data_IF_463305860690
#
_entry.id   IF_463305860690
#
_cell.length_a   1.000
_cell.length_b   1.000
_cell.length_c   1.000
_cell.angle_alpha   90.00
_cell.angle_beta   90.00
_cell.angle_gamma   90.00
#
_symmetry.space_group_name_H-M   'P 1'
#
loop_
_entity.id
_entity.type
_entity.pdbx_description
1 polymer ?
#
# COMPACT_ATOMS: atom_id res chain seq x y z
N UNK A 1 -13.84 18.85 -7.42
CA UNK A 1 -14.27 18.78 -6.29
C UNK A 1 -13.60 18.21 -4.66
N UNK A 2 -12.43 18.68 -4.96
CA UNK A 2 -11.70 18.11 -3.78
C UNK A 2 -12.52 18.24 -2.53
N UNK A 3 -13.50 19.11 -2.27
CA UNK A 3 -14.02 18.98 -0.92
C UNK A 3 -14.71 17.24 -0.48
N UNK A 4 -15.28 16.75 -1.70
CA UNK A 4 -16.09 15.98 -1.60
C UNK A 4 -14.86 14.46 -1.57
N UNK A 5 -13.86 14.91 -2.40
CA UNK A 5 -12.69 13.82 -1.97
C UNK A 5 -11.89 13.59 -0.41
N UNK A 6 -11.93 15.02 0.23
CA UNK A 6 -11.30 14.67 1.63
C UNK A 6 -12.61 13.23 2.53
N UNK A 7 -13.74 13.17 1.91
CA UNK A 7 -14.76 13.08 3.08
C UNK A 7 -14.58 10.95 2.28
N UNK A 8 -14.51 11.25 1.10
CA UNK A 8 -14.10 9.55 0.08
C UNK A 8 -13.02 8.62 0.94
N UNK A 9 -13.78 7.74 1.26
CA UNK A 9 -13.36 6.40 2.05
C UNK A 9 -12.16 6.01 0.64
N UNK A 10 -11.03 5.44 1.36
CA UNK A 10 -10.27 4.89 0.23
C UNK A 10 -10.80 3.46 -0.40
N UNK A 11 -10.75 3.10 -1.09
CA UNK A 11 -11.37 1.90 -1.55
C UNK A 11 -10.10 1.06 -2.04
N UNK A 12 -9.98 -0.25 -1.02
CA UNK A 12 -8.53 -1.01 -1.89
C UNK A 12 -8.86 -1.45 -2.94
N UNK A 13 -10.08 -2.07 -3.25
CA UNK A 13 -10.45 -2.86 -4.45
C UNK A 13 -10.44 -1.81 -5.64
N UNK A 14 -10.37 -0.30 -5.63
CA UNK A 14 -9.73 0.49 -6.70
C UNK A 14 -8.52 0.29 -6.67
N UNK A 15 -7.85 0.40 -5.73
CA UNK A 15 -6.23 0.60 -5.48
C UNK A 15 -6.17 -0.58 -6.12
N UNK A 16 -6.13 -1.25 -5.20
CA UNK A 16 -6.09 -2.60 -5.79
C UNK A 16 -5.60 -2.97 -7.80
N UNK A 17 -6.98 -2.69 -8.52
CA UNK A 17 -7.22 -2.40 -9.51
C UNK A 17 -6.52 -1.32 -10.53
N UNK A 18 -6.25 -0.39 -10.08
CA UNK A 18 -5.19 0.71 -10.39
C UNK A 18 -3.80 0.43 -10.36
N UNK A 19 -3.08 -0.46 -9.21
CA UNK A 19 -1.79 -1.19 -9.00
C UNK A 19 -1.86 -2.10 -10.24
N UNK A 20 -2.87 -2.78 -10.58
CA UNK A 20 -2.71 -4.15 -11.55
C UNK A 20 -2.46 -3.02 -13.32
N UNK A 21 -2.77 -2.36 -13.39
CA UNK A 21 -2.75 -1.38 -14.59
C UNK A 21 -1.87 -0.42 -14.47
N UNK A 22 -1.30 -0.46 -13.28
CA UNK A 22 -0.21 0.58 -13.77
C UNK A 22 1.53 -0.23 -13.82
N UNK A 23 2.16 0.78 -14.73
CA UNK A 23 3.76 -0.22 -15.35
C UNK A 23 4.47 0.54 -13.96
N UNK A 24 5.34 -0.82 -13.74
CA UNK A 24 6.61 -0.75 -12.84
C UNK A 24 5.98 -0.15 -11.47
N UNK A 25 4.56 -0.52 -11.26
CA UNK A 25 4.53 0.03 -9.17
C UNK A 25 4.40 -1.67 -8.81
N UNK A 26 4.66 -0.98 -7.27
CA UNK A 26 4.50 -1.81 -6.22
C UNK A 26 3.42 -1.45 -5.01
N UNK A 27 2.81 -3.01 -5.03
CA UNK A 27 1.61 -3.14 -3.71
C UNK A 27 2.66 -3.38 -2.99
N UNK A 28 2.53 -2.44 -1.43
CA UNK A 28 3.34 -2.42 -0.33
C UNK A 28 2.37 -3.34 0.52
N UNK A 29 2.52 -4.45 1.45
CA UNK A 29 1.71 -4.57 2.44
C UNK A 29 2.23 -4.11 3.93
N UNK A 30 2.13 -3.31 4.65
CA UNK A 30 2.88 -2.67 5.60
C UNK A 30 2.53 -2.84 7.07
N UNK A 31 1.47 -4.00 6.96
CA UNK A 31 1.33 -4.84 8.22
C UNK A 31 2.44 -6.50 8.95
N UNK A 32 2.02 -7.16 9.53
CA UNK A 32 3.45 -7.69 10.38
C UNK A 32 3.65 -8.84 9.42
N UNK A 33 4.67 -9.61 9.65
CA UNK A 33 5.06 -10.52 8.83
C UNK A 33 4.04 -11.79 8.86
N UNK A 34 3.36 -11.55 10.45
CA UNK A 34 2.20 -13.04 10.65
C UNK A 34 1.42 -12.77 9.89
N UNK A 35 0.62 -11.28 9.72
CA UNK A 35 -0.35 -11.12 9.13
C UNK A 35 -0.41 -11.35 8.03
N UNK A 36 0.55 -11.24 7.42
CA UNK A 36 1.40 -11.13 5.95
C UNK A 36 1.17 -12.76 5.03
N UNK A 37 1.52 -13.37 6.08
CA UNK A 37 1.53 -15.06 5.61
C UNK A 37 0.34 -15.33 5.82
N UNK A 38 -0.69 -14.91 6.85
CA UNK A 38 -2.23 -15.38 6.88
C UNK A 38 -2.88 -15.31 5.85
N UNK A 39 -2.48 -14.38 5.09
CA UNK A 39 -3.49 -13.61 3.84
C UNK A 39 -2.88 -12.79 3.33
N UNK A 40 -2.49 -12.47 1.94
CA UNK A 40 -1.97 -11.30 1.56
C UNK A 40 -2.70 -11.15 0.06
N UNK A 41 -2.34 -9.69 -0.31
CA UNK A 41 -2.85 -9.63 -1.96
C UNK A 41 -2.36 -9.81 -2.82
N UNK A 42 -2.47 -10.77 -3.85
CA UNK A 42 -1.34 -11.70 -4.75
C UNK A 42 -0.53 -10.08 -5.03
N UNK A 43 0.94 -10.62 -5.92
CA UNK A 43 1.63 -9.34 -6.07
C UNK A 43 2.55 -8.88 -5.02
N UNK A 44 1.37 -8.54 -3.76
CA UNK A 44 2.26 -7.44 -2.80
C UNK A 44 3.43 -7.86 -2.33
N UNK A 45 4.90 -7.01 -1.49
CA UNK A 45 5.85 -7.50 -0.73
C UNK A 45 5.13 -6.65 0.66
N UNK A 46 6.10 -7.20 1.51
CA UNK A 46 5.73 -7.07 2.88
C UNK A 46 6.76 -6.36 3.35
N UNK A 47 6.46 -5.19 3.81
CA UNK A 47 7.62 -3.87 4.66
C UNK A 47 6.81 -3.45 5.51
N UNK A 48 6.84 -4.68 6.46
CA UNK A 48 6.36 -3.72 7.92
C UNK A 48 6.37 -2.14 8.29
N UNK A 49 5.62 -1.62 8.69
CA UNK A 49 5.30 -0.24 9.13
C UNK A 49 6.90 0.06 9.82
N UNK A 50 7.26 -1.13 10.56
CA UNK A 50 8.10 -0.02 11.58
C UNK A 50 9.81 -0.53 10.94
N UNK A 51 9.42 -0.99 9.55
CA UNK A 51 11.02 -1.24 9.01
C UNK A 51 10.92 -0.36 7.50
N UNK A 52 9.88 0.59 7.53
CA UNK A 52 9.29 0.93 6.28
C UNK A 52 10.74 1.73 5.85
N UNK A 53 11.72 1.94 6.11
CA UNK A 53 12.60 2.38 5.48
C UNK A 53 13.62 1.54 4.75
N UNK A 54 13.18 -0.09 4.76
CA UNK A 54 13.18 -1.28 4.38
C UNK A 54 13.20 -1.23 3.05
N UNK A 55 12.05 -0.29 2.51
CA UNK A 55 11.52 0.04 1.16
C UNK A 55 12.97 0.13 0.55
N UNK A 56 13.80 0.55 0.82
CA UNK A 56 14.84 1.06 -0.78
C UNK A 56 15.67 -0.29 -0.71
N UNK A 57 15.14 -1.19 0.25
CA UNK A 57 16.03 -2.71 -0.57
C UNK A 57 15.03 -3.78 -1.95
N UNK A 58 13.73 -2.96 -1.56
CA UNK A 58 13.18 -3.62 -2.53
C UNK A 58 12.69 -2.74 -3.97
N UNK A 59 12.61 -1.31 -3.59
CA UNK A 59 12.51 -0.27 -4.58
C UNK A 59 13.53 0.93 -4.75
N UNK A 60 14.39 0.63 -5.05
CA UNK A 60 15.28 1.92 -5.33
C UNK A 60 15.04 3.30 -5.89
N UNK A 61 14.18 2.92 -6.90
CA UNK A 61 13.54 4.18 -7.67
C UNK A 61 12.30 5.07 -6.70
N UNK A 62 12.67 6.25 -6.59
CA UNK A 62 12.10 6.81 -5.94
C UNK A 62 10.67 7.53 -7.14
N UNK A 63 10.53 7.16 -8.27
CA UNK A 63 9.73 7.32 -9.29
C UNK A 63 8.47 6.62 -9.31
N UNK A 64 9.35 5.07 -8.95
CA UNK A 64 8.50 3.92 -8.71
C UNK A 64 6.89 4.37 -8.36
N UNK A 65 6.12 3.94 -8.64
CA UNK A 65 4.72 4.11 -8.09
C UNK A 65 4.34 2.73 -6.88
N UNK A 66 4.12 3.37 -5.76
CA UNK A 66 3.65 2.90 -4.57
C UNK A 66 2.32 2.49 -3.76
N UNK A 67 1.60 1.54 -4.01
CA UNK A 67 0.11 1.18 -3.79
C UNK A 67 0.51 0.71 -2.41
N UNK A 68 0.07 1.36 -1.11
CA UNK A 68 0.55 0.57 0.07
C UNK A 68 -0.93 0.38 1.09
N UNK A 69 -1.05 -0.88 1.64
CA UNK A 69 -2.15 -0.96 2.19
C UNK A 69 -1.67 -1.71 4.04
N UNK A 70 -2.50 -2.27 4.53
CA UNK A 70 -2.62 -2.74 5.87
C UNK A 70 -4.00 -3.56 6.31
N UNK A 71 -4.37 -3.30 7.34
CA UNK A 71 -5.81 -4.32 8.10
C UNK A 71 -6.49 -3.05 7.83
N UNK A 72 -6.62 -2.12 8.57
CA UNK A 72 -7.68 -1.28 8.04
C UNK A 72 -7.44 0.40 7.20
N UNK A 73 -6.04 0.32 7.37
CA UNK A 73 -6.35 1.76 6.60
C UNK A 73 -4.94 2.60 7.77
N UNK A 74 -5.07 2.56 9.21
CA UNK A 74 -4.62 3.37 9.69
C UNK A 74 -3.20 3.03 9.22
N UNK A 75 -2.25 2.16 9.56
CA UNK A 75 -0.81 2.14 9.53
C UNK A 75 -0.33 2.50 7.87
N UNK A 76 -1.35 2.14 7.03
CA UNK A 76 -0.91 2.27 5.46
C UNK A 76 -0.96 4.21 5.49
N UNK A 77 -1.91 4.49 6.40
CA UNK A 77 -1.64 6.15 6.13
C UNK A 77 -0.68 6.49 6.56
N UNK A 78 0.32 6.18 7.86
CA UNK A 78 1.31 6.40 8.48
C UNK A 78 2.13 6.29 7.33
N UNK A 79 2.50 4.67 7.17
CA UNK A 79 3.50 4.59 5.94
C UNK A 79 3.69 5.67 4.97
N UNK A 80 2.30 5.55 4.25
CA UNK A 80 2.60 6.78 3.04
C UNK A 80 3.05 7.67 3.29
N UNK A 81 2.32 8.56 5.00
CA UNK A 81 3.66 9.79 5.02
C UNK A 81 5.10 9.81 5.17
N UNK A 82 5.67 8.52 5.82
CA UNK A 82 6.75 8.22 5.92
C UNK A 82 7.50 8.43 4.74
N UNK A 83 7.02 7.30 3.60
CA UNK A 83 7.62 7.30 2.47
C UNK A 83 7.88 8.29 1.93
N UNK A 84 6.85 9.63 1.54
CA UNK A 84 6.46 10.87 0.74
C UNK A 84 8.10 11.74 1.42
N UNK A 85 8.22 11.93 2.94
CA UNK A 85 9.18 12.15 3.44
C UNK A 85 10.53 12.00 2.84
N UNK A 86 10.46 10.22 2.76
CA UNK A 86 11.78 9.77 2.02
C UNK A 86 12.06 9.93 1.19
N UNK A 87 11.66 10.33 0.17
CA UNK A 87 11.44 11.17 -0.97
C UNK A 87 10.49 10.65 -2.23
N UNK A 88 9.85 9.34 -2.02
CA UNK A 88 9.24 8.55 -2.66
C UNK A 88 7.99 9.38 -3.29
N UNK A 89 8.26 9.57 -4.65
CA UNK A 89 7.32 11.17 -5.75
C UNK A 89 5.83 10.12 -5.69
N UNK A 90 5.29 9.07 -5.85
CA UNK A 90 4.14 8.54 -6.32
C UNK A 90 3.73 7.49 -5.52
N UNK A 91 3.09 8.13 -4.12
CA UNK A 91 2.46 7.04 -3.09
C UNK A 91 1.05 7.02 -2.67
N UNK A 92 0.24 6.13 -3.31
CA UNK A 92 -0.61 5.84 -2.59
C UNK A 92 -1.48 5.35 -1.52
N UNK A 93 -1.62 5.76 -0.33
CA UNK A 93 -3.10 4.32 0.74
C UNK A 93 -4.04 3.92 0.21
N UNK A 94 -4.15 2.79 -0.25
CA UNK A 94 -5.23 2.20 -0.84
C UNK A 94 -6.04 1.46 0.27
N UNK A 95 -5.87 1.83 1.27
CA UNK A 95 -6.68 1.14 2.58
C UNK A 95 -6.97 -0.13 2.76
N UNK A 96 -7.47 -0.98 3.28
CA UNK A 96 -6.87 -1.81 4.44
C UNK A 96 -7.74 -3.07 4.00
N UNK A 97 -7.19 -3.83 3.90
CA UNK A 97 -7.35 -5.77 3.53
C UNK A 97 -8.90 -6.17 3.94
N UNK A 98 -9.42 -5.57 5.20
CA UNK A 98 -10.48 -5.72 5.59
C UNK A 98 -11.61 -5.55 4.52
N UNK A 99 -11.34 -4.87 3.62
CA UNK A 99 -12.33 -4.44 2.58
C UNK A 99 -12.40 -5.07 1.38
N UNK A 100 -11.00 -5.70 1.08
CA UNK A 100 -10.76 -6.63 0.20
C UNK A 100 -11.70 -7.64 -0.09
N UNK A 101 -12.08 -7.40 -1.92
CA UNK A 101 -13.02 -8.76 -1.93
C UNK A 101 -12.43 -9.47 -2.85
N UNK A 102 -11.35 -9.46 -3.34
CA UNK A 102 -10.36 -10.31 -4.16
C UNK A 102 -10.07 -11.79 -3.39
N UNK A 103 -9.21 -12.12 -4.23
CA UNK A 103 -8.46 -13.57 -3.19
C UNK A 103 -7.31 -13.29 -2.64
N UNK A 104 -6.79 -13.75 -1.98
CA UNK A 104 -5.85 -13.32 -1.10
C UNK A 104 -5.03 -14.76 -1.28
N UNK A 105 -3.46 -14.58 -1.13
CA UNK A 105 -2.45 -15.81 -1.29
C UNK A 105 -2.06 -15.96 0.24
N UNK A 106 -1.69 -17.29 0.61
CA UNK A 106 -0.88 -17.26 1.73
C UNK A 106 0.37 -17.59 1.71
#
# INVERSE_FOLDING_TARGET
>A
MGFFDLFKHTDINQGVAQFQQASNAMLVDVRTPEEYRDGHIPRSINVPLQQIEDIDLEVSDMSTPLFVYCRSGARSRQATAMLQEMGDEEVHNIGGILDYKGKVEL
#
